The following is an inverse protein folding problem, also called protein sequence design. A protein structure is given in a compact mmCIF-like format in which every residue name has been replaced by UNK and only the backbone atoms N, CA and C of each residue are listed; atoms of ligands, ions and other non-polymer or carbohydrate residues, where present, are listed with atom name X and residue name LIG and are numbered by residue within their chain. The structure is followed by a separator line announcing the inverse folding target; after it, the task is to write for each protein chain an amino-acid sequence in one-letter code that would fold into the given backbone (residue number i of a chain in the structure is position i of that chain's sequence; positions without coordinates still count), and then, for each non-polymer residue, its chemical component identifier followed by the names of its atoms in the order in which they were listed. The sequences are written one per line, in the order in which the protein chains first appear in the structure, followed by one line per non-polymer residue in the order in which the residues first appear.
data_IF_678326701947
#
_entry.id   IF_678326701947
#
_cell.length_a   1.000
_cell.length_b   1.000
_cell.length_c   1.000
_cell.angle_alpha   90.00
_cell.angle_beta   90.00
_cell.angle_gamma   90.00
#
_symmetry.space_group_name_H-M   'P 1'
#
loop_
_entity.id
_entity.type
_entity.pdbx_description
1 polymer ?
#
# COMPACT_ATOMS: atom_id res chain seq x y z
N UNK A 1 -5.62 -5.30 9.16
CA UNK A 1 -6.22 -7.19 9.20
C UNK A 1 -6.67 -7.32 8.16
N UNK A 2 -6.20 -7.91 7.71
CA UNK A 2 -6.75 -8.51 5.73
C UNK A 2 -7.71 -9.54 5.66
N UNK A 3 -9.22 -9.31 5.34
CA UNK A 3 -10.16 -10.57 4.89
C UNK A 3 -9.44 -10.72 4.05
N UNK A 4 -10.44 -11.79 3.39
CA UNK A 4 -11.14 -12.15 1.80
C UNK A 4 -11.40 -11.27 1.03
N UNK A 5 -12.17 -10.14 1.68
CA UNK A 5 -12.66 -8.91 1.12
C UNK A 5 -12.39 -7.89 1.58
N UNK A 6 -11.68 -7.05 2.17
CA UNK A 6 -11.46 -5.96 3.05
C UNK A 6 -10.23 -5.95 3.73
N UNK A 7 -9.55 -4.91 3.19
CA UNK A 7 -8.13 -4.43 4.12
C UNK A 7 -8.55 -3.19 5.31
N UNK A 8 -8.65 -3.49 6.78
CA UNK A 8 -8.72 -2.59 7.47
C UNK A 8 -7.62 -2.38 8.26
N UNK A 9 -7.09 -1.07 8.32
CA UNK A 9 -5.91 -0.46 8.69
C UNK A 9 -6.64 0.09 10.53
N UNK A 10 -6.49 -0.66 11.62
CA UNK A 10 -6.58 -0.21 13.11
C UNK A 10 -5.56 0.85 13.41
N UNK A 11 -6.12 1.35 14.32
CA UNK A 11 -5.07 2.14 15.00
C UNK A 11 -5.43 1.63 16.98
N UNK A 12 -4.54 1.50 17.58
CA UNK A 12 -4.74 1.00 19.26
C UNK A 12 -5.06 2.21 19.42
N UNK A 13 -6.31 2.43 20.03
CA UNK A 13 -6.81 3.34 21.29
C UNK A 13 -6.86 2.97 22.80
N UNK A 14 -6.20 2.95 23.83
CA UNK A 14 -6.38 2.93 24.70
C UNK A 14 -6.66 0.77 24.81
N UNK A 15 -7.22 0.07 25.34
CA UNK A 15 -8.04 -1.02 25.22
C UNK A 15 -8.48 -1.18 24.21
N UNK A 16 -8.86 -0.80 23.24
CA UNK A 16 -9.95 -0.95 22.08
C UNK A 16 -8.82 -0.63 20.64
N UNK A 17 -9.21 -1.46 19.70
CA UNK A 17 -8.72 -1.23 18.33
C UNK A 17 -10.15 -0.49 17.25
N UNK A 18 -9.78 1.07 16.91
CA UNK A 18 -10.46 1.74 16.29
C UNK A 18 -10.37 1.57 14.84
N UNK A 19 -11.26 1.22 13.74
CA UNK A 19 -10.24 1.04 12.41
C UNK A 19 -10.71 2.76 11.91
N UNK A 20 -9.34 2.99 11.69
CA UNK A 20 -9.00 3.83 10.61
C UNK A 20 -9.54 3.82 9.04
N UNK A 21 -9.11 2.86 8.56
CA UNK A 21 -9.67 2.77 6.97
C UNK A 21 -9.89 1.28 7.30
N UNK A 22 -11.32 1.41 6.00
CA UNK A 22 -11.90 0.33 5.43
C UNK A 22 -11.73 0.09 4.14
N UNK A 23 -11.28 -0.53 3.66
CA UNK A 23 -10.67 -0.62 2.08
C UNK A 23 -11.13 -1.84 1.78
N UNK A 24 -12.71 -1.94 0.59
CA UNK A 24 -12.52 -3.03 -0.14
C UNK A 24 -11.28 -3.37 -0.75
N UNK A 25 -11.25 -5.08 -0.96
CA UNK A 25 -10.15 -5.05 -1.91
C UNK A 25 -10.40 -4.75 -3.03
N UNK A 26 -11.55 -4.73 -3.91
CA UNK A 26 -11.75 -3.71 -5.31
C UNK A 26 -10.98 -2.53 -5.14
N UNK A 27 -10.74 -1.33 -4.27
CA UNK A 27 -10.33 -0.29 -3.37
C UNK A 27 -9.04 0.08 -4.12
N UNK A 28 -8.30 -0.93 -4.10
CA UNK A 28 -7.29 -1.00 -4.18
C UNK A 28 -6.27 -1.50 -6.02
N UNK A 29 -6.16 -0.64 -6.30
CA UNK A 29 -5.81 -0.75 -7.95
C UNK A 29 -3.91 -1.30 -8.37
N UNK A 30 -3.44 -0.42 -7.36
CA UNK A 30 -1.80 -0.96 -7.48
C UNK A 30 -1.42 -1.73 -5.94
N UNK A 31 -0.22 -2.48 -5.88
CA UNK A 31 0.40 -2.29 -4.67
C UNK A 31 2.01 -2.28 -4.96
N UNK A 32 2.36 -1.73 -4.95
CA UNK A 32 4.19 -0.89 -5.01
C UNK A 32 4.80 -1.64 -3.93
N UNK A 33 5.98 -2.35 -4.11
CA UNK A 33 7.07 -2.93 -3.13
C UNK A 33 8.15 -2.42 -3.94
N UNK A 34 9.31 -2.63 -2.96
CA UNK A 34 10.86 -2.24 -3.54
C UNK A 34 11.63 -3.18 -3.65
N UNK A 35 12.37 -3.76 -4.69
CA UNK A 35 13.47 -4.81 -4.78
C UNK A 35 14.67 -5.03 -3.57
N UNK A 36 14.25 -4.06 -2.62
CA UNK A 36 15.15 -3.71 -1.56
C UNK A 36 14.52 -4.67 -0.35
N UNK A 37 15.75 -4.73 0.63
CA UNK A 37 15.14 -5.96 2.27
C UNK A 37 14.77 -4.82 3.05
N UNK A 38 13.54 -3.84 2.34
CA UNK A 38 12.74 -2.87 2.87
C UNK A 38 12.05 -3.41 3.74
N UNK A 39 10.85 -2.33 4.56
CA UNK A 39 9.49 -2.74 4.79
C UNK A 39 8.59 -1.60 4.07
N UNK A 40 9.02 -1.16 3.22
CA UNK A 40 7.93 -0.50 2.20
C UNK A 40 6.97 -1.13 1.69
N UNK A 41 5.41 -0.50 1.47
CA UNK A 41 4.81 -0.68 0.64
C UNK A 41 3.82 0.30 0.36
N UNK A 42 3.29 0.55 -0.62
CA UNK A 42 2.84 1.50 -1.24
C UNK A 42 1.45 1.06 -1.97
N UNK A 43 0.01 1.39 -1.09
CA UNK A 43 -1.02 0.73 -1.80
C UNK A 43 -1.48 2.12 -3.23
N UNK A 44 -2.07 1.65 -4.50
CA UNK A 44 -2.53 2.79 -4.82
C UNK A 44 -3.92 2.64 -4.76
N UNK A 45 -4.73 3.49 -4.78
CA UNK A 45 -6.01 3.30 -4.62
C UNK A 45 -6.76 3.55 -5.81
N UNK A 46 -8.05 3.14 -6.33
CA UNK A 46 -8.76 3.48 -7.52
C UNK A 46 -9.51 4.98 -7.12
N UNK A 47 -9.39 5.42 -8.67
CA UNK A 47 -9.62 7.10 -8.19
C UNK A 47 -11.03 7.32 -7.72
N UNK A 48 -12.23 6.59 -7.96
CA UNK A 48 -13.31 7.03 -6.86
C UNK A 48 -13.02 6.63 -5.29
N UNK A 49 -12.05 6.28 -4.73
CA UNK A 49 -11.88 5.80 -3.60
C UNK A 49 -10.82 7.12 -2.78
N UNK A 50 -10.09 7.76 -3.85
CA UNK A 50 -9.38 9.06 -3.23
C UNK A 50 -9.88 9.94 -2.36
N UNK A 51 -10.89 10.13 -2.85
CA UNK A 51 -12.47 11.48 -1.74
C UNK A 51 -12.09 11.17 -0.56
N UNK A 52 -12.26 9.52 -0.25
CA UNK A 52 -13.02 8.84 1.01
C UNK A 52 -11.56 8.50 1.63
N UNK A 53 -10.57 8.25 1.30
CA UNK A 53 -9.45 7.92 1.66
C UNK A 53 -8.34 8.50 1.63
N UNK A 54 -8.50 9.60 1.15
CA UNK A 54 -7.34 10.51 1.26
C UNK A 54 -6.07 10.66 0.03
N UNK A 55 -6.26 9.97 -0.86
CA UNK A 55 -4.94 9.15 -1.88
C UNK A 55 -4.49 8.20 -1.87
N UNK A 56 -3.76 7.77 -2.44
CA UNK A 56 -2.75 6.32 -2.06
C UNK A 56 -1.97 6.12 -0.68
N UNK A 57 -1.81 5.44 -0.22
CA UNK A 57 -1.37 5.00 1.21
C UNK A 57 -0.31 3.99 1.40
N UNK A 58 1.05 4.75 2.20
CA UNK A 58 2.67 4.59 2.21
C UNK A 58 2.37 3.49 3.94
N UNK A 59 2.53 2.89 3.46
CA UNK A 59 2.83 1.89 4.94
C UNK A 59 4.09 1.11 5.38
N UNK A 60 4.35 1.26 6.25
CA UNK A 60 5.36 0.09 6.92
C UNK A 60 4.89 -1.23 7.21
N UNK A 61 5.31 -2.32 6.72
CA UNK A 61 5.21 -3.51 7.24
C UNK A 61 6.03 -4.35 7.60
N UNK A 62 6.41 -5.01 8.25
CA UNK A 62 7.59 -5.94 8.57
C UNK A 62 7.14 -7.49 7.95
N UNK A 63 6.12 -7.87 7.60
CA UNK A 63 6.12 -8.89 6.61
C UNK A 63 5.49 -8.94 4.92
N UNK A 64 6.15 -7.74 4.66
CA UNK A 64 5.50 -7.48 2.83
C UNK A 64 5.14 -8.29 1.87
N UNK A 65 5.96 -9.48 1.94
CA UNK A 65 6.10 -10.52 1.13
C UNK A 65 4.89 -11.55 1.75
N UNK A 66 4.33 -11.89 2.72
CA UNK A 66 3.53 -12.75 3.24
C UNK A 66 1.80 -11.86 2.59
N UNK A 67 2.47 -10.48 3.26
CA UNK A 67 1.15 -9.79 3.12
C UNK A 67 0.60 -9.42 1.48
N UNK A 68 1.42 -9.28 0.92
CA UNK A 68 1.14 -9.41 -0.48
C UNK A 68 0.84 -10.41 -1.21
N UNK A 69 1.11 -11.64 -0.74
CA UNK A 69 1.18 -12.83 -1.11
C UNK A 69 -0.36 -13.20 -0.69
N UNK A 70 -0.85 -13.35 0.36
CA UNK A 70 -1.99 -13.44 0.94
C UNK A 70 -3.38 -12.45 -0.10
N UNK A 71 -2.65 -10.95 -0.05
CA UNK A 71 -3.79 -10.05 -0.91
C UNK A 71 -3.81 -10.44 -2.48
N UNK A 72 -2.56 -10.92 -2.97
CA UNK A 72 -2.51 -11.48 -4.79
C UNK A 72 -3.88 -12.21 -4.67
N UNK A 73 -3.89 -13.55 -3.60
CA UNK A 73 -4.67 -14.41 -3.47
C UNK A 73 -6.08 -14.16 -3.00
N UNK A 74 -6.24 -13.18 -2.52
CA UNK A 74 -7.42 -12.93 -1.81
C UNK A 74 -8.25 -11.89 -2.87
N UNK A 75 -7.55 -10.86 -3.83
CA UNK A 75 -8.05 -10.55 -5.10
C UNK A 75 -8.32 -10.92 -6.36
N UNK A 76 -7.45 -12.59 -6.30
CA UNK A 76 -7.57 -13.07 -7.71
C UNK A 76 -6.52 -12.65 -8.84
N UNK A 77 -6.41 -11.63 -8.52
CA UNK A 77 -5.62 -10.19 -9.24
C UNK A 77 -3.93 -10.97 -9.33
N UNK A 78 -3.18 -11.76 -10.23
CA UNK A 78 -2.06 -11.59 -10.57
C UNK A 78 -0.71 -10.71 -10.77
N UNK A 79 -1.55 -9.24 -11.53
CA UNK A 79 -1.37 -8.68 -12.08
C UNK A 79 -0.82 -7.59 -10.69
N UNK A 80 -1.94 -7.47 -9.51
CA UNK A 80 -1.84 -6.70 -8.58
C UNK A 80 -0.41 -6.20 -7.89
N UNK A 81 0.44 -6.41 -8.44
CA UNK A 81 1.74 -6.19 -7.74
C UNK A 81 3.07 -5.80 -8.52
N UNK A 82 3.36 -4.30 -8.13
CA UNK A 82 4.49 -3.67 -9.19
C UNK A 82 5.55 -3.85 -8.30
N UNK A 83 7.25 -4.10 -8.43
CA UNK A 83 8.12 -4.30 -7.96
C UNK A 83 9.23 -3.23 -8.34
N UNK A 84 9.20 -2.38 -7.45
CA UNK A 84 10.42 -0.95 -8.09
C UNK A 84 11.88 -1.45 -7.41
N UNK A 85 12.65 -1.10 -8.47
CA UNK A 85 14.03 -1.16 -8.05
C UNK A 85 14.48 0.44 -7.92
N UNK A 86 16.03 0.34 -7.35
CA UNK A 86 16.45 1.33 -7.10
C UNK A 86 17.00 2.28 -8.40
N UNK A 87 16.61 1.22 -9.74
CA UNK A 87 17.02 2.08 -11.05
C UNK A 87 15.71 2.78 -11.86
N UNK A 88 14.35 2.75 -11.00
CA UNK A 88 13.55 3.16 -11.28
C UNK A 88 13.59 4.56 -10.60
N UNK A 89 14.34 4.86 -9.61
CA UNK A 89 14.56 6.27 -9.38
C UNK A 89 13.73 6.85 -8.44
N UNK A 90 11.91 6.93 -8.91
CA UNK A 90 11.49 7.34 -8.19
C UNK A 90 9.47 6.46 -8.06
N UNK A 91 9.29 7.17 -7.69
CA UNK A 91 7.49 6.11 -7.51
C UNK A 91 6.89 7.22 -7.58
N UNK A 92 6.00 8.16 -8.16
CA UNK A 92 5.28 9.12 -8.26
C UNK A 92 3.48 8.22 -7.53
N UNK A 93 3.06 8.93 -6.46
CA UNK A 93 1.78 8.57 -5.75
C UNK A 93 0.58 9.62 -5.72
N UNK A 94 -0.43 9.66 -5.49
CA UNK A 94 -1.36 10.48 -5.43
C UNK A 94 -1.77 10.50 -3.88
N UNK A 95 -1.95 12.38 -3.65
CA UNK A 95 -1.85 12.38 -2.66
C UNK A 95 -3.63 13.11 -2.44
N UNK A 96 -3.89 13.25 -0.72
CA UNK A 96 -5.23 13.11 -0.53
C UNK A 96 -5.79 15.00 -1.10
N UNK A 97 -5.21 15.78 -1.39
CA UNK A 97 -5.38 16.80 -2.06
C UNK A 97 -5.49 17.07 -3.57
N UNK A 98 -4.94 15.72 -4.18
CA UNK A 98 -5.72 15.55 -5.54
C UNK A 98 -3.99 15.79 -6.02
N UNK A 99 -3.43 16.19 -5.28
CA UNK A 99 -1.70 16.48 -5.93
C UNK A 99 -1.34 14.85 -6.08
N UNK A 100 0.59 15.20 -6.87
CA UNK A 100 1.59 14.30 -6.88
C UNK A 100 2.38 14.39 -5.94
N UNK A 101 2.63 13.77 -4.95
CA UNK A 101 3.58 13.02 -4.32
C UNK A 101 4.67 12.37 -5.23
N UNK A 102 6.18 12.39 -4.67
CA UNK A 102 7.09 11.38 -4.78
C UNK A 102 8.16 10.74 -3.61
N UNK A 103 8.36 9.90 -3.79
CA UNK A 103 9.04 8.64 -3.45
C UNK A 103 10.15 8.55 -4.01
N UNK A 104 11.30 8.87 -3.71
CA UNK A 104 12.70 8.53 -3.86
C UNK A 104 13.65 7.25 -3.54
N UNK A 105 13.70 6.26 -4.34
CA UNK A 105 14.45 4.94 -4.06
C UNK A 105 16.02 5.09 -4.03
N UNK A 106 16.73 4.78 -3.23
CA UNK A 106 18.01 5.30 -2.52
C UNK A 106 18.80 3.81 -2.28
N UNK A 107 19.95 3.40 -2.70
CA UNK A 107 20.66 2.44 -2.00
C UNK A 107 21.58 3.29 -0.96
N UNK A 108 22.04 2.65 0.20
CA UNK A 108 22.32 3.00 1.33
C UNK A 108 23.12 1.91 1.21
N UNK A 109 24.76 2.85 0.88
CA UNK A 109 25.83 1.65 0.56
C UNK A 109 26.32 1.92 2.37
N UNK A 110 26.23 0.58 3.15
CA UNK A 110 26.80 0.30 4.12
C UNK A 110 28.04 0.16 4.52
#
# INVERSE_FOLDING_TARGET
MLTTTTLYLVMEEGKHFKSKHKLPLTAIAKVEITSQSDRFLLLRLSPEHHKTDKGDLILEMPNVIEFVTFLVSATDNHDLVNINSVENGQITHMLSDGTEGKIDLTQVNL
#
